data_IF_447478692098
#
_entry.id   IF_447478692098
#
_cell.length_a   1.000
_cell.length_b   1.000
_cell.length_c   1.000
_cell.angle_alpha   90.00
_cell.angle_beta   90.00
_cell.angle_gamma   90.00
#
_symmetry.space_group_name_H-M   'P 1'
#
loop_
_entity.id
_entity.type
_entity.pdbx_description
1 polymer ?
#
# COMPACT_ATOMS: atom_id res chain seq x y z
N UNK A 1 -32.44 -36.83 23.01
CA UNK A 1 -31.61 -36.80 22.16
C UNK A 1 -31.42 -35.56 21.43
N UNK A 2 -30.39 -34.76 21.43
CA UNK A 2 -30.98 -33.46 20.78
C UNK A 2 -30.19 -33.51 19.79
N UNK A 3 -30.06 -32.52 18.25
CA UNK A 3 -29.96 -32.57 17.42
C UNK A 3 -28.73 -31.95 16.71
N UNK A 4 -28.07 -32.22 15.51
CA UNK A 4 -27.29 -31.90 14.66
C UNK A 4 -26.88 -30.09 14.52
N UNK A 5 -26.20 -29.99 15.06
CA UNK A 5 -25.84 -28.82 14.81
C UNK A 5 -25.02 -28.26 13.57
N UNK A 6 -25.55 -27.40 12.62
CA UNK A 6 -24.75 -27.43 11.65
C UNK A 6 -23.40 -26.16 11.86
N UNK A 7 -22.50 -26.51 11.28
CA UNK A 7 -21.57 -25.76 11.27
C UNK A 7 -21.65 -24.30 10.39
N UNK A 8 -22.03 -23.52 10.91
CA UNK A 8 -22.47 -22.07 9.84
C UNK A 8 -20.97 -21.19 9.68
N UNK A 9 -20.26 -21.89 8.77
CA UNK A 9 -19.30 -21.19 7.51
C UNK A 9 -19.58 -19.65 7.51
N UNK A 10 -18.81 -19.03 8.55
CA UNK A 10 -19.08 -17.16 8.34
C UNK A 10 -17.50 -17.38 7.73
N UNK A 11 -17.62 -16.97 5.80
CA UNK A 11 -16.50 -16.84 5.40
C UNK A 11 -15.59 -15.71 5.44
N UNK A 12 -16.05 -14.66 6.29
CA UNK A 12 -15.39 -13.46 6.81
C UNK A 12 -14.37 -13.62 7.63
N UNK A 13 -13.02 -13.40 7.38
CA UNK A 13 -12.08 -13.12 8.21
C UNK A 13 -12.35 -12.13 9.08
N UNK A 14 -11.91 -12.13 10.49
CA UNK A 14 -12.26 -11.38 11.60
C UNK A 14 -11.63 -10.09 11.10
N UNK A 15 -12.85 -8.73 10.74
CA UNK A 15 -11.94 -7.44 10.97
C UNK A 15 -10.78 -7.10 11.01
N UNK A 16 -10.18 -7.59 12.22
CA UNK A 16 -8.82 -7.44 12.45
C UNK A 16 -7.71 -7.42 11.51
N UNK A 17 -8.00 -8.63 10.96
CA UNK A 17 -6.80 -9.44 9.60
C UNK A 17 -7.10 -8.65 8.39
N UNK A 18 -8.26 -7.92 8.60
CA UNK A 18 -8.58 -7.06 7.23
C UNK A 18 -7.74 -5.69 6.87
N UNK A 19 -7.41 -5.23 8.25
CA UNK A 19 -6.93 -3.83 8.55
C UNK A 19 -5.45 -4.02 8.47
N UNK A 20 -4.57 -4.84 8.31
CA UNK A 20 -3.21 -5.24 8.86
C UNK A 20 -2.56 -5.35 7.53
N UNK A 21 -1.74 -4.18 6.65
CA UNK A 21 -0.81 -4.93 6.02
C UNK A 21 0.36 -5.23 6.11
N UNK A 22 0.60 -5.90 5.06
CA UNK A 22 1.81 -7.00 4.60
C UNK A 22 2.54 -5.98 3.68
N UNK A 23 3.53 -6.24 3.73
CA UNK A 23 4.70 -5.71 2.83
C UNK A 23 4.54 -6.51 1.72
N UNK A 24 5.02 -6.03 0.13
CA UNK A 24 5.42 -6.81 -0.60
C UNK A 24 6.37 -7.68 -0.43
N UNK A 25 7.26 -7.50 0.37
CA UNK A 25 9.10 -7.74 0.64
C UNK A 25 8.71 -9.37 1.12
N UNK A 26 8.08 -8.86 2.26
CA UNK A 26 7.07 -10.08 3.69
C UNK A 26 6.58 -10.34 2.96
N UNK A 27 5.64 -10.48 1.87
CA UNK A 27 4.79 -11.63 1.54
C UNK A 27 5.34 -12.37 0.19
N UNK A 28 7.07 -11.71 -0.69
CA UNK A 28 7.85 -12.60 -1.45
C UNK A 28 8.50 -13.46 -0.86
N UNK A 29 9.38 -13.07 0.57
CA UNK A 29 9.72 -13.76 1.32
C UNK A 29 9.09 -14.83 1.86
N UNK A 30 8.16 -14.78 2.26
CA UNK A 30 7.05 -16.13 2.79
C UNK A 30 6.95 -16.63 1.46
N UNK A 31 6.15 -16.71 0.31
CA UNK A 31 6.56 -17.23 -0.44
C UNK A 31 7.60 -18.32 -1.44
N UNK A 32 8.45 -17.52 -1.18
CA UNK A 32 9.88 -17.95 -1.68
C UNK A 32 10.53 -18.99 -0.44
N UNK A 33 10.13 -18.70 0.67
CA UNK A 33 9.96 -20.16 1.75
C UNK A 33 9.50 -20.58 1.95
N UNK A 34 8.15 -20.96 1.18
CA UNK A 34 7.06 -21.58 1.12
C UNK A 34 7.07 -22.65 0.30
N UNK A 35 7.70 -22.11 -0.68
CA UNK A 35 7.98 -23.13 -1.83
C UNK A 35 9.79 -24.16 -1.82
N UNK A 36 10.00 -23.97 -0.52
CA UNK A 36 11.34 -24.54 -0.19
C UNK A 36 12.66 -23.93 -0.45
N UNK A 37 12.34 -22.93 -0.86
CA UNK A 37 13.73 -21.77 -0.87
C UNK A 37 13.83 -21.14 -0.02
N UNK A 38 14.61 -21.34 1.07
CA UNK A 38 14.72 -20.64 2.30
C UNK A 38 16.07 -19.72 2.51
N UNK A 39 16.70 -19.43 1.51
CA UNK A 39 18.06 -18.47 1.63
C UNK A 39 17.71 -17.50 0.60
N UNK A 40 16.73 -17.28 -0.13
CA UNK A 40 16.65 -16.00 -1.21
C UNK A 40 16.99 -14.62 0.24
N UNK A 41 18.33 -14.03 -0.49
CA UNK A 41 18.86 -12.61 0.09
C UNK A 41 18.00 -11.06 0.00
N UNK A 42 17.99 -10.81 0.67
CA UNK A 42 16.93 -9.46 1.48
C UNK A 42 16.84 -8.89 -0.10
N UNK A 43 18.58 -8.77 -0.24
CA UNK A 43 18.70 -7.66 -1.71
C UNK A 43 17.83 -8.51 -2.90
N UNK A 44 17.87 -9.76 -3.29
CA UNK A 44 17.08 -9.89 -4.38
C UNK A 44 15.69 -10.12 -4.42
N UNK A 45 15.20 -10.05 -2.61
CA UNK A 45 13.84 -9.82 -2.65
C UNK A 45 13.10 -8.57 -3.21
N UNK A 46 13.77 -7.72 -2.96
CA UNK A 46 13.84 -6.43 -3.15
C UNK A 46 13.89 -5.69 -4.52
N UNK A 47 14.79 -6.26 -4.95
CA UNK A 47 15.15 -6.31 -6.17
C UNK A 47 13.87 -6.79 -7.25
N UNK A 48 13.49 -8.10 -7.38
CA UNK A 48 12.37 -8.67 -7.32
C UNK A 48 11.04 -7.83 -7.01
N UNK A 49 10.55 -7.02 -5.82
CA UNK A 49 9.57 -6.77 -5.83
C UNK A 49 9.76 -5.37 -6.39
N UNK A 50 11.15 -4.55 -6.69
CA UNK A 50 11.24 -3.19 -7.26
C UNK A 50 11.01 -3.62 -8.80
N UNK A 51 11.42 -4.80 -9.46
CA UNK A 51 11.15 -4.96 -10.52
C UNK A 51 9.75 -5.54 -11.22
N UNK A 52 8.74 -6.22 -9.99
CA UNK A 52 7.62 -6.33 -10.60
C UNK A 52 6.88 -4.64 -10.58
N UNK A 53 6.61 -3.78 -9.37
CA UNK A 53 6.06 -2.69 -9.94
C UNK A 53 6.73 -1.52 -10.91
N UNK A 54 8.45 -2.12 -11.47
CA UNK A 54 8.35 -0.84 -11.99
C UNK A 54 7.86 -0.90 -13.45
N UNK A 55 6.84 -1.58 -14.25
CA UNK A 55 5.56 -1.31 -15.48
C UNK A 55 4.89 -0.37 -14.57
N UNK A 56 4.01 -0.80 -13.34
CA UNK A 56 3.13 0.07 -12.65
C UNK A 56 3.78 1.33 -12.42
N UNK A 57 4.72 1.92 -12.14
CA UNK A 57 5.49 3.33 -11.79
C UNK A 57 5.73 3.82 -12.93
N UNK A 58 6.20 3.25 -14.40
CA UNK A 58 6.22 3.21 -15.97
C UNK A 58 4.89 4.29 -16.20
N UNK A 59 3.97 3.77 -15.88
CA UNK A 59 2.46 3.81 -16.59
C UNK A 59 1.78 5.00 -15.87
N UNK A 60 2.19 4.77 -14.67
CA UNK A 60 0.94 5.46 -14.13
C UNK A 60 1.04 6.99 -14.08
N UNK A 61 0.00 8.20 -14.17
CA UNK A 61 -0.52 9.20 -14.89
C UNK A 61 -1.38 9.80 -13.91
N UNK A 62 -0.96 11.10 -13.54
CA UNK A 62 -2.14 11.62 -13.10
C UNK A 62 -3.90 11.71 -13.63
N UNK A 63 -4.53 12.26 -13.23
CA UNK A 63 -5.98 12.19 -13.61
C UNK A 63 -5.82 13.87 -14.11
N UNK A 64 -6.36 14.41 -15.26
CA UNK A 64 -6.80 15.79 -15.78
C UNK A 64 -7.20 16.48 -15.32
N UNK A 65 -6.21 17.60 -14.77
CA UNK A 65 -6.54 18.33 -13.74
C UNK A 65 -6.12 18.33 -12.27
N UNK A 66 -5.93 17.50 -11.88
CA UNK A 66 -5.30 16.70 -10.45
C UNK A 66 -3.82 17.79 -10.42
N UNK A 67 -3.40 17.52 -10.79
CA UNK A 67 -1.72 18.51 -10.38
C UNK A 67 -1.84 20.07 -10.66
N UNK A 68 -3.07 20.56 -11.12
CA UNK A 68 -3.16 22.13 -11.03
C UNK A 68 -4.46 22.08 -10.13
N UNK A 69 -4.98 21.29 -9.32
CA UNK A 69 -5.23 21.20 -8.23
C UNK A 69 -4.64 21.09 -7.14
N UNK A 70 -3.40 20.18 -7.18
CA UNK A 70 -2.46 20.34 -6.20
C UNK A 70 -2.13 21.60 -6.11
N UNK A 71 -1.21 21.73 -7.16
CA UNK A 71 -0.68 23.21 -7.22
C UNK A 71 -0.80 24.34 -6.59
N UNK A 72 -2.20 24.57 -6.93
CA UNK A 72 -3.28 25.99 -6.76
C UNK A 72 -3.33 25.82 -5.07
N UNK A 73 -3.76 24.57 -4.49
CA UNK A 73 -3.90 24.00 -3.17
C UNK A 73 -2.09 24.73 -2.49
N UNK A 74 -0.90 24.59 -2.60
CA UNK A 74 0.10 24.48 -2.36
C UNK A 74 0.67 26.08 -2.26
N UNK A 75 0.03 26.34 -3.47
CA UNK A 75 0.61 27.76 -3.53
C UNK A 75 -0.22 28.92 -2.42
N UNK A 76 -1.52 28.35 -2.43
CA UNK A 76 -2.37 29.05 -1.42
C UNK A 76 -1.88 28.59 0.03
N UNK A 77 -0.80 27.82 0.35
CA UNK A 77 -0.17 27.86 1.75
C UNK A 77 -0.53 26.52 2.34
N UNK A 78 -1.49 25.75 2.05
CA UNK A 78 -1.98 24.15 2.62
C UNK A 78 -1.12 23.26 2.36
N UNK A 79 -1.27 22.59 3.96
CA UNK A 79 -0.67 21.20 4.08
C UNK A 79 -1.16 20.37 3.03
N UNK A 80 -0.61 19.29 2.52
CA UNK A 80 -0.86 18.32 1.12
C UNK A 80 -0.27 17.16 1.79
N UNK A 81 -1.05 16.42 1.72
CA UNK A 81 -0.22 15.03 1.98
C UNK A 81 -1.06 13.69 1.14
N UNK A 82 -0.39 12.82 0.58
CA UNK A 82 -0.89 11.35 0.21
C UNK A 82 -1.04 10.43 1.34
N UNK A 83 -2.18 10.36 1.15
CA UNK A 83 -2.62 8.97 1.78
C UNK A 83 -2.66 7.45 0.96
N UNK A 84 -2.06 6.29 0.85
CA UNK A 84 -2.43 5.36 -0.06
C UNK A 84 -2.26 4.31 0.49
N UNK A 85 -2.65 3.33 0.45
CA UNK A 85 -2.92 2.08 0.79
C UNK A 85 -2.35 1.27 -0.26
N UNK A 86 -1.22 0.77 0.09
CA UNK A 86 -0.24 0.42 -0.67
C UNK A 86 1.13 -0.34 0.58
N UNK A 87 1.14 -1.66 -0.15
CA UNK A 87 2.01 -2.70 0.60
C UNK A 87 3.29 -2.51 -0.18
N UNK A 88 3.59 -1.58 -0.89
CA UNK A 88 5.53 -1.33 -0.88
C UNK A 88 5.62 0.47 -1.32
N UNK A 89 5.46 1.03 -0.29
CA UNK A 89 5.57 2.29 -0.03
C UNK A 89 6.84 2.88 -1.62
N UNK A 90 7.84 1.59 -1.37
CA UNK A 90 9.03 2.58 -2.55
C UNK A 90 8.30 2.48 -4.04
N UNK A 91 7.70 2.05 -4.05
CA UNK A 91 6.60 2.50 -5.30
C UNK A 91 5.49 3.60 -5.58
N UNK A 92 5.23 3.68 -4.48
CA UNK A 92 4.69 5.30 -4.39
C UNK A 92 5.14 6.15 -4.70
N UNK A 93 5.89 6.20 -3.65
CA UNK A 93 6.92 6.89 -3.93
C UNK A 93 8.05 7.76 -5.15
N UNK A 94 8.40 6.27 -5.35
CA UNK A 94 8.55 6.29 -6.75
C UNK A 94 7.44 7.07 -8.37
N UNK A 95 6.38 6.92 -7.99
CA UNK A 95 5.09 7.17 -8.60
C UNK A 95 5.30 8.67 -8.35
N UNK A 96 4.56 9.37 -6.92
CA UNK A 96 4.77 10.25 -6.52
C UNK A 96 5.75 11.42 -6.96
N UNK A 97 6.99 11.11 -7.76
CA UNK A 97 7.88 11.62 -8.32
C UNK A 97 8.08 11.54 -9.88
N UNK A 98 7.79 10.63 -10.60
CA UNK A 98 6.79 10.34 -11.69
C UNK A 98 6.11 11.28 -12.38
N UNK A 99 5.27 11.53 -11.64
CA UNK A 99 4.00 12.16 -12.29
C UNK A 99 4.40 14.18 -11.55
N UNK A 100 5.61 14.53 -10.96
CA UNK A 100 5.71 15.80 -10.26
C UNK A 100 5.23 15.83 -8.87
N UNK A 101 4.64 14.93 -8.37
CA UNK A 101 3.79 15.91 -7.17
C UNK A 101 4.66 16.15 -5.80
N UNK A 102 5.78 15.37 -5.95
CA UNK A 102 6.66 14.88 -4.87
C UNK A 102 7.03 16.63 -4.08
N UNK A 103 7.51 17.37 -4.83
CA UNK A 103 7.63 18.92 -4.31
C UNK A 103 6.31 19.71 -3.73
N UNK A 104 5.58 19.17 -4.32
CA UNK A 104 3.89 19.76 -3.53
C UNK A 104 2.99 19.43 -2.72
N UNK A 105 3.89 18.31 -2.30
CA UNK A 105 2.86 17.56 -0.77
C UNK A 105 4.28 16.91 -0.05
N UNK A 106 4.02 17.71 1.48
CA UNK A 106 4.78 17.64 2.37
C UNK A 106 4.95 16.30 3.01
N UNK A 107 3.69 15.54 3.06
CA UNK A 107 4.11 13.94 3.75
C UNK A 107 3.34 13.11 2.43
N UNK A 108 4.14 11.63 2.23
CA UNK A 108 3.40 10.93 1.52
C UNK A 108 3.67 9.59 2.49
N UNK A 109 1.91 8.83 2.90
CA UNK A 109 1.77 8.05 3.76
C UNK A 109 1.12 6.76 3.21
N UNK A 110 1.81 5.57 3.60
CA UNK A 110 1.28 4.40 3.01
C UNK A 110 1.19 3.32 4.04
N UNK A 111 0.10 2.76 3.86
CA UNK A 111 -0.32 1.70 4.74
C UNK A 111 0.73 0.94 5.35
N UNK A 112 1.92 0.50 4.21
CA UNK A 112 2.87 -0.31 4.76
C UNK A 112 3.60 0.54 5.57
N UNK A 113 3.96 1.83 5.08
CA UNK A 113 4.77 2.25 6.43
C UNK A 113 4.23 2.75 8.22
N UNK A 114 2.32 2.65 7.69
CA UNK A 114 1.90 3.03 9.55
C UNK A 114 1.71 1.74 9.66
N UNK A 115 1.63 -0.09 9.05
CA UNK A 115 1.11 -0.90 9.10
C UNK A 115 -0.68 -1.26 9.17
N UNK A 116 -1.23 0.12 8.66
CA UNK A 116 -2.93 0.25 8.79
C UNK A 116 -3.14 0.57 7.64
N UNK A 117 -4.30 -0.13 7.01
CA UNK A 117 -5.24 -0.31 6.02
C UNK A 117 -6.35 1.27 6.22
N UNK A 118 -6.60 2.01 5.47
CA UNK A 118 -7.60 3.07 5.68
C UNK A 118 -9.02 1.88 4.83
N UNK A 119 -10.30 2.28 4.85
CA UNK A 119 -10.64 3.46 6.33
C UNK A 119 -10.43 2.64 7.94
N UNK A 120 -10.96 3.34 8.60
CA UNK A 120 -10.61 3.40 9.97
C UNK A 120 -12.23 4.08 10.69
N UNK A 121 -13.09 3.39 11.18
CA UNK A 121 -14.04 4.41 12.07
C UNK A 121 -13.31 4.60 13.10
N UNK A 122 -13.11 6.14 13.34
CA UNK A 122 -12.06 7.26 14.28
C UNK A 122 -11.53 8.10 14.36
N UNK A 123 -11.13 7.88 12.67
CA UNK A 123 -10.13 8.99 12.60
C UNK A 123 -11.05 10.28 11.33
N UNK A 124 -12.15 10.78 12.34
CA UNK A 124 -12.68 12.44 12.09
C UNK A 124 -11.71 13.29 12.17
N UNK A 125 -11.30 14.55 11.52
CA UNK A 125 -10.89 15.37 12.43
C UNK A 125 -11.70 15.85 14.02
#
# INVERSE_FOLDING_TARGET
MPTSGGRRWTSRPPKRREQQEYSADDTLTFLIQYYGNSRASRKLVRQAVDAHYAPLVAAVTALPGALAVVQTLHQAGFHLAIVANANCDRSVQRMVRQIGLREQVDIVLTSQTVQMRKPRPGSTP
#
